data_IF_398314748783
#
_entry.id   IF_398314748783
#
_cell.length_a   1.000
_cell.length_b   1.000
_cell.length_c   1.000
_cell.angle_alpha   90.00
_cell.angle_beta   90.00
_cell.angle_gamma   90.00
#
_symmetry.space_group_name_H-M   'P 1'
#
loop_
_entity.id
_entity.type
_entity.pdbx_description
1 polymer ?
#
# COMPACT_ATOMS: atom_id res chain seq x y z
N UNK A 1 -2.73 -25.78 8.07
CA UNK A 1 -3.77 -25.48 8.07
C UNK A 1 -4.09 -25.15 6.90
N UNK A 2 -4.42 -25.83 5.71
CA UNK A 2 -4.62 -25.39 4.27
C UNK A 2 -6.27 -25.09 3.88
N UNK A 3 -6.75 -23.74 3.91
CA UNK A 3 -8.13 -23.28 3.75
C UNK A 3 -8.29 -23.59 2.30
N UNK A 4 -9.09 -24.54 1.49
CA UNK A 4 -10.02 -24.34 0.39
C UNK A 4 -9.86 -22.48 0.13
N UNK A 5 -9.51 -22.04 -1.20
CA UNK A 5 -9.74 -21.19 -1.61
C UNK A 5 -11.00 -20.70 -2.11
N UNK A 6 -12.11 -21.73 -1.94
CA UNK A 6 -13.64 -21.35 -1.85
C UNK A 6 -13.82 -21.26 -0.69
N UNK A 7 -13.55 -21.25 0.33
CA UNK A 7 -13.67 -21.06 2.07
C UNK A 7 -12.83 -20.04 2.55
N UNK A 8 -12.22 -19.78 1.42
CA UNK A 8 -11.04 -18.20 1.56
C UNK A 8 -11.55 -16.92 1.63
N UNK A 9 -11.71 -15.98 2.44
CA UNK A 9 -12.87 -14.50 2.13
C UNK A 9 -11.90 -13.50 1.91
N UNK A 10 -11.41 -12.69 1.48
CA UNK A 10 -10.62 -11.93 1.47
C UNK A 10 -11.37 -10.31 2.03
N UNK A 11 -10.17 -9.68 2.28
CA UNK A 11 -10.89 -8.25 2.83
C UNK A 11 -12.11 -7.42 1.98
N UNK A 12 -11.66 -7.91 0.42
CA UNK A 12 -12.83 -6.92 -0.11
C UNK A 12 -14.13 -7.44 -0.10
N UNK A 13 -13.73 -9.05 0.06
CA UNK A 13 -15.65 -9.87 0.63
C UNK A 13 -15.96 -9.59 1.59
N UNK A 14 -15.53 -9.19 2.71
CA UNK A 14 -15.89 -8.62 3.81
C UNK A 14 -16.36 -7.40 4.12
N UNK A 15 -15.77 -6.73 3.02
CA UNK A 15 -15.99 -4.70 2.96
C UNK A 15 -18.00 -5.36 2.15
N UNK A 16 -17.48 -6.03 1.34
CA UNK A 16 -18.76 -5.90 0.61
C UNK A 16 -19.98 -6.95 1.33
N UNK A 17 -19.97 -7.44 2.32
CA UNK A 17 -20.34 -8.25 2.73
C UNK A 17 -20.78 -7.31 3.78
N UNK A 18 -20.15 -6.42 4.45
CA UNK A 18 -20.67 -4.97 5.43
C UNK A 18 -21.45 -4.16 4.80
N UNK A 19 -21.72 -3.76 3.45
CA UNK A 19 -22.55 -3.13 2.35
C UNK A 19 -21.70 -1.88 2.23
N UNK A 20 -20.14 -2.33 2.12
CA UNK A 20 -19.37 -1.14 1.98
C UNK A 20 -18.93 -1.30 -0.04
N UNK A 21 -19.11 0.22 -0.72
CA UNK A 21 -18.74 -0.06 -1.66
C UNK A 21 -17.24 -0.13 -1.74
N UNK A 22 -16.42 -0.84 -2.67
CA UNK A 22 -15.24 -1.31 -2.69
C UNK A 22 -14.40 -1.05 -3.99
N UNK A 23 -13.19 -0.36 -3.93
CA UNK A 23 -12.16 -0.06 -4.95
C UNK A 23 -10.81 -0.38 -4.42
N UNK A 24 -10.28 -1.15 -6.13
CA UNK A 24 -8.88 -1.10 -5.62
C UNK A 24 -8.47 -0.66 -6.88
N UNK A 25 -7.12 0.25 -6.33
CA UNK A 25 -6.48 1.24 -7.42
C UNK A 25 -5.22 0.58 -7.39
N UNK A 26 -3.96 0.45 -8.28
CA UNK A 26 -2.84 -0.29 -8.28
C UNK A 26 -1.84 0.06 -9.19
N UNK A 27 -0.75 0.88 -8.60
CA UNK A 27 0.39 0.85 -9.90
C UNK A 27 0.91 -0.51 -10.44
N UNK A 28 0.35 -1.87 -9.89
CA UNK A 28 0.82 -2.82 -9.97
C UNK A 28 0.20 -3.34 -11.17
N UNK A 29 1.03 -4.32 -12.02
CA UNK A 29 0.76 -4.76 -13.10
C UNK A 29 -0.85 -5.67 -12.96
N UNK A 30 -2.34 -5.43 -13.81
CA UNK A 30 -3.11 -6.41 -13.36
C UNK A 30 -2.95 -7.70 -13.83
N UNK A 31 -2.51 -8.34 -14.71
CA UNK A 31 -1.93 -9.65 -15.04
C UNK A 31 -0.62 -9.95 -14.94
N UNK A 32 0.53 -10.45 -14.25
CA UNK A 32 1.35 -10.84 -14.41
C UNK A 32 1.34 -12.48 -13.85
N UNK A 33 2.61 -13.46 -14.02
CA UNK A 33 2.42 -14.83 -13.50
C UNK A 33 3.22 -14.91 -12.23
N UNK A 34 3.58 -13.72 -11.73
CA UNK A 34 3.86 -13.49 -10.23
C UNK A 34 2.44 -12.90 -9.36
N UNK A 35 1.60 -12.23 -9.72
CA UNK A 35 0.48 -11.68 -9.00
C UNK A 35 -0.53 -12.05 -9.05
N UNK A 36 -0.94 -12.94 -9.29
CA UNK A 36 -2.29 -13.99 -9.76
C UNK A 36 -3.33 -13.92 -8.08
N UNK A 37 -2.98 -14.41 -7.35
CA UNK A 37 -3.38 -14.05 -5.77
C UNK A 37 -3.77 -12.40 -5.54
N UNK A 38 -3.39 -11.88 -5.82
CA UNK A 38 -3.72 -10.10 -5.73
C UNK A 38 -4.55 -9.93 -6.64
N UNK A 39 -4.18 -10.31 -7.82
CA UNK A 39 -5.00 -9.74 -8.97
C UNK A 39 -6.44 -10.63 -8.95
N UNK A 40 -6.55 -11.84 -8.60
CA UNK A 40 -7.77 -12.56 -7.99
C UNK A 40 -8.61 -11.58 -7.29
N UNK A 41 -8.39 -11.37 -6.34
CA UNK A 41 -8.38 -10.49 -4.65
C UNK A 41 -9.05 -9.27 -5.31
N UNK A 42 -8.22 -8.13 -5.76
CA UNK A 42 -8.53 -7.13 -6.80
C UNK A 42 -9.32 -7.10 -7.72
N UNK A 43 -9.54 -7.92 -7.84
CA UNK A 43 -10.94 -8.54 -9.09
C UNK A 43 -12.28 -7.84 -9.08
N UNK A 44 -12.10 -8.70 -7.32
CA UNK A 44 -13.68 -8.97 -6.83
C UNK A 44 -14.21 -7.92 -5.72
N UNK A 45 -13.28 -6.15 -6.22
CA UNK A 45 -13.57 -5.34 -5.73
C UNK A 45 -14.60 -4.45 -7.13
N UNK A 46 -15.42 -3.75 -6.44
CA UNK A 46 -16.79 -3.40 -7.07
C UNK A 46 -16.16 -2.55 -8.14
N UNK A 47 -15.46 -2.03 -8.31
CA UNK A 47 -14.24 -0.63 -8.44
C UNK A 47 -12.70 -1.00 -8.46
N UNK A 48 -11.94 -1.71 -10.44
CA UNK A 48 -10.69 -1.50 -9.97
C UNK A 48 -9.76 -1.12 -11.45
N UNK A 49 -8.92 -0.51 -10.97
CA UNK A 49 -8.18 -0.10 -11.57
C UNK A 49 -6.58 -0.40 -11.36
N UNK A 50 -6.06 -0.96 -12.62
CA UNK A 50 -4.68 -1.00 -12.73
C UNK A 50 -4.15 0.26 -13.63
N UNK A 51 -3.23 0.92 -13.16
CA UNK A 51 -2.05 1.90 -14.33
C UNK A 51 -1.59 1.49 -15.05
N UNK A 52 -0.99 0.45 -14.53
CA UNK A 52 0.34 -0.43 -15.98
C UNK A 52 -0.67 -1.68 -16.25
N UNK A 53 -0.41 -1.69 -17.63
CA UNK A 53 -1.29 -2.59 -18.50
C UNK A 53 -1.01 -3.89 -18.09
N UNK A 54 -1.45 -4.68 -19.00
CA UNK A 54 -1.22 -6.48 -19.20
C UNK A 54 -0.36 -6.42 -19.78
N UNK A 55 0.66 -7.01 -18.87
CA UNK A 55 2.19 -8.07 -19.31
C UNK A 55 3.17 -6.88 -19.36
N UNK A 56 3.00 -6.20 -18.39
CA UNK A 56 4.23 -5.34 -17.68
C UNK A 56 4.94 -5.77 -16.93
N UNK A 57 5.88 -6.27 -16.81
CA UNK A 57 6.94 -6.65 -15.77
C UNK A 57 6.42 -5.67 -14.24
N UNK A 58 6.54 -6.88 -13.19
CA UNK A 58 6.48 -5.33 -11.87
C UNK A 58 7.27 -4.28 -11.94
N UNK A 59 8.33 -5.03 -12.91
CA UNK A 59 9.52 -3.81 -12.37
C UNK A 59 10.07 -2.61 -13.70
N UNK A 60 8.42 -2.81 -14.53
CA UNK A 60 8.47 -2.15 -15.67
C UNK A 60 7.48 -1.21 -15.27
N UNK A 61 7.16 -0.39 -14.60
CA UNK A 61 6.05 0.19 -14.42
C UNK A 61 6.50 1.85 -15.10
N UNK A 62 5.25 1.91 -16.01
CA UNK A 62 5.58 3.23 -16.99
C UNK A 62 4.63 4.21 -16.23
N UNK A 63 4.41 4.06 -15.47
CA UNK A 63 3.91 5.84 -13.71
C UNK A 63 4.09 5.39 -13.06
N UNK A 64 4.61 6.37 -11.90
CA UNK A 64 5.07 6.56 -11.02
C UNK A 64 3.70 6.33 -9.80
N UNK A 65 3.76 5.99 -7.96
CA UNK A 65 2.82 5.89 -7.56
C UNK A 65 1.81 7.14 -7.10
N UNK A 66 2.40 8.07 -7.56
CA UNK A 66 2.12 9.70 -7.83
C UNK A 66 0.82 9.92 -8.30
N UNK A 67 0.37 8.86 -10.02
CA UNK A 67 -0.59 8.58 -10.61
C UNK A 67 -1.54 7.86 -9.73
N UNK A 68 -1.60 7.00 -8.90
CA UNK A 68 -2.67 6.68 -8.12
C UNK A 68 -3.54 7.54 -7.97
N UNK A 69 -3.03 9.18 -6.89
CA UNK A 69 -3.80 10.28 -6.62
C UNK A 69 -4.97 10.68 -7.66
N UNK A 70 -4.81 10.87 -8.97
CA UNK A 70 -5.38 11.15 -9.88
C UNK A 70 -6.60 9.88 -10.58
N UNK A 71 -6.09 8.76 -9.79
CA UNK A 71 -7.36 7.38 -9.85
C UNK A 71 -8.28 7.42 -8.90
N UNK A 72 -7.91 8.11 -7.61
CA UNK A 72 -8.80 7.79 -6.32
C UNK A 72 -10.33 8.98 -6.94
N UNK A 73 -11.29 8.57 -7.34
CA UNK A 73 -12.68 8.78 -6.82
C UNK A 73 -12.76 10.46 -5.98
N UNK A 74 -13.00 11.69 -6.94
CA UNK A 74 -13.25 13.06 -6.52
C UNK A 74 -14.17 12.74 -5.23
N UNK A 75 -15.16 12.25 -4.82
CA UNK A 75 -16.40 12.11 -3.90
C UNK A 75 -16.35 10.70 -3.53
N UNK A 76 -16.94 10.32 -2.56
CA UNK A 76 -17.31 8.92 -1.81
C UNK A 76 -18.82 9.48 -1.81
N UNK A 77 -19.91 8.86 -1.57
CA UNK A 77 -21.42 9.45 -1.36
C UNK A 77 -22.07 8.52 -0.61
N UNK A 78 -20.91 7.02 -0.65
CA UNK A 78 -21.28 5.70 -0.05
C UNK A 78 -20.48 4.93 1.23
N UNK A 79 -20.70 4.73 2.03
CA UNK A 79 -19.32 3.84 2.89
C UNK A 79 -18.80 3.03 1.86
N UNK A 80 -17.35 3.50 2.02
CA UNK A 80 -16.54 3.00 1.23
C UNK A 80 -15.14 1.89 1.43
N UNK A 81 -14.99 1.21 0.85
CA UNK A 81 -13.57 1.17 1.37
C UNK A 81 -12.42 0.21 0.49
N UNK A 82 -11.47 1.63 0.18
CA UNK A 82 -10.57 1.72 -0.70
C UNK A 82 -9.16 0.94 -0.08
N UNK A 83 -9.03 0.50 -1.22
CA UNK A 83 -7.41 -0.17 -1.53
C UNK A 83 -6.78 0.62 -2.99
N UNK A 84 -5.63 1.28 -1.99
CA UNK A 84 -4.39 1.95 -2.78
C UNK A 84 -2.75 1.11 -2.66
N UNK A 85 -2.91 0.25 -3.99
CA UNK A 85 -1.73 -0.93 -4.37
C UNK A 85 -0.28 0.15 -4.90
N UNK A 86 0.42 0.56 -4.19
CA UNK A 86 1.43 1.31 -4.00
C UNK A 86 2.53 0.11 -5.26
N UNK A 87 3.39 0.60 -5.87
CA UNK A 87 4.49 -0.09 -6.26
C UNK A 87 5.64 0.80 -5.01
N UNK A 88 5.84 1.04 -4.23
CA UNK A 88 6.78 1.43 -3.42
C UNK A 88 7.78 1.77 -4.11
N UNK A 89 8.91 1.32 -2.49
CA UNK A 89 10.11 1.44 -2.62
C UNK A 89 10.62 0.14 -3.25
N UNK A 90 10.17 -1.13 -4.02
CA UNK A 90 10.22 -2.16 -5.18
C UNK A 90 11.53 -1.92 -5.60
N UNK A 91 12.29 -2.60 -5.72
CA UNK A 91 13.68 -2.92 -6.25
C UNK A 91 13.97 -1.96 -7.91
N UNK A 92 14.97 -1.94 -8.32
CA UNK A 92 15.46 -0.90 -9.43
C UNK A 92 14.62 0.21 -8.88
N UNK A 93 15.02 0.82 -7.55
CA UNK A 93 14.80 2.25 -6.68
C UNK A 93 15.10 2.87 -7.50
N UNK A 94 15.45 3.46 -8.20
CA UNK A 94 15.80 5.09 -8.78
C UNK A 94 14.88 5.31 -10.30
N UNK A 95 14.35 4.02 -10.29
CA UNK A 95 13.21 3.83 -10.95
C UNK A 95 11.72 3.91 -10.72
N UNK A 96 11.86 3.97 -9.39
CA UNK A 96 10.74 4.72 -8.25
C UNK A 96 9.97 5.87 -7.93
N UNK A 97 10.77 7.06 -8.22
CA UNK A 97 10.93 8.58 -8.01
C UNK A 97 10.91 9.21 -9.36
N UNK A 98 10.64 10.43 -9.32
CA UNK A 98 11.19 11.69 -10.48
C UNK A 98 12.13 12.23 -10.11
N UNK A 99 13.39 12.16 -10.85
CA UNK A 99 14.63 13.41 -10.81
C UNK A 99 14.34 14.71 -9.31
N UNK A 100 13.41 14.78 -9.57
CA UNK A 100 13.19 16.17 -8.21
C UNK A 100 13.37 15.84 -6.87
N UNK A 101 13.05 14.21 -6.97
CA UNK A 101 12.92 13.37 -5.34
C UNK A 101 14.58 12.99 -5.45
N UNK A 102 15.29 12.82 -6.17
CA UNK A 102 17.18 12.59 -5.62
C UNK A 102 17.53 13.69 -4.97
N UNK A 103 17.43 13.88 -3.63
CA UNK A 103 17.69 14.12 -2.43
C UNK A 103 19.47 13.83 -1.93
N UNK A 104 19.34 12.50 -1.60
CA UNK A 104 20.15 11.84 -1.21
C UNK A 104 20.96 11.15 -1.86
N UNK A 105 22.50 11.84 -1.72
CA UNK A 105 23.77 11.12 -3.00
C UNK A 105 24.84 11.00 -1.48
N UNK A 106 25.78 9.83 -2.26
CA UNK A 106 27.42 9.35 -1.69
C UNK A 106 27.07 8.36 -0.61
N UNK A 107 25.98 7.43 -0.76
CA UNK A 107 25.88 5.96 0.14
C UNK A 107 25.87 5.00 -0.77
N UNK A 108 25.88 5.40 -1.81
CA UNK A 108 25.67 4.56 -3.22
C UNK A 108 24.83 4.34 -3.71
N UNK A 109 24.60 3.70 -4.77
CA UNK A 109 23.10 3.67 -6.10
C UNK A 109 22.04 2.88 -5.11
N UNK A 110 22.27 1.60 -4.03
CA UNK A 110 21.34 1.42 -4.07
C UNK A 110 21.01 2.38 -2.54
N UNK A 111 21.80 2.38 -1.85
CA UNK A 111 20.94 2.75 -0.55
C UNK A 111 20.47 4.44 -0.96
N UNK A 112 20.88 5.28 -1.92
CA UNK A 112 20.57 6.45 -2.23
C UNK A 112 19.19 6.18 -3.20
N UNK A 113 19.20 5.19 -4.03
CA UNK A 113 17.93 5.28 -4.89
C UNK A 113 16.90 4.81 -3.39
N UNK A 114 16.98 3.73 -2.58
CA UNK A 114 16.38 3.54 -1.67
C UNK A 114 15.39 4.75 -1.00
N UNK A 115 16.40 5.55 -0.38
CA UNK A 115 15.61 6.49 0.44
C UNK A 115 15.36 7.78 -0.36
N UNK A 116 15.84 7.51 -1.39
CA UNK A 116 14.88 8.90 -2.29
C UNK A 116 13.80 8.29 -2.54
N UNK A 117 13.58 7.04 -2.84
CA UNK A 117 11.93 6.20 -3.58
C UNK A 117 11.29 6.20 -1.97
N UNK A 118 11.74 6.29 -0.79
CA UNK A 118 11.09 6.05 0.08
C UNK A 118 10.48 7.65 0.60
N UNK A 119 11.30 8.77 0.29
CA UNK A 119 10.87 10.07 0.53
C UNK A 119 9.61 10.14 -0.38
N UNK A 120 9.98 9.77 -1.82
CA UNK A 120 8.30 9.47 -3.01
C UNK A 120 7.57 9.26 -2.13
N UNK A 121 7.90 7.79 -2.16
CA UNK A 121 6.30 7.41 -1.12
C UNK A 121 5.87 8.22 -0.16
N UNK A 122 6.27 8.74 0.70
CA UNK A 122 6.51 9.70 1.95
C UNK A 122 5.15 10.62 1.46
N UNK A 123 5.96 11.23 -0.02
CA UNK A 123 5.02 12.80 -0.13
C UNK A 123 3.80 11.73 -1.37
N UNK A 124 3.57 11.16 -1.44
CA UNK A 124 2.12 9.83 -2.22
C UNK A 124 1.25 9.91 -1.43
N UNK A 125 2.00 9.56 -0.38
CA UNK A 125 1.29 9.08 0.76
C UNK A 125 0.19 10.26 1.46
N UNK A 126 1.32 11.17 1.59
CA UNK A 126 0.52 13.03 1.68
C UNK A 126 -0.81 12.96 0.57
N UNK A 127 -0.09 13.03 -0.17
CA UNK A 127 -1.15 13.93 -1.31
C UNK A 127 -2.50 13.08 -1.54
N UNK A 128 -2.13 11.30 -1.19
CA UNK A 128 -3.53 10.92 -0.88
C UNK A 128 -4.08 10.84 0.36
N UNK A 129 -3.73 11.26 1.41
CA UNK A 129 -4.10 11.24 2.77
C UNK A 129 -5.01 12.30 2.72
N UNK A 130 -4.43 13.74 1.98
CA UNK A 130 -5.26 14.29 1.59
C UNK A 130 -6.21 15.07 0.50
N UNK A 131 -6.40 14.08 -0.04
CA UNK A 131 -7.53 13.76 -1.16
C UNK A 131 -8.61 13.44 -0.13
N UNK A 132 -8.16 11.94 0.11
CA UNK A 132 -9.56 11.07 0.90
C UNK A 132 -9.75 11.74 2.14
N UNK A 133 -9.07 12.69 3.36
CA UNK A 133 -9.07 13.31 4.27
C UNK A 133 -10.44 14.49 3.57
N UNK A 134 -10.31 14.74 2.84
CA UNK A 134 -11.26 15.81 2.04
C UNK A 134 -12.93 15.35 1.84
N UNK A 135 -13.30 13.96 1.97
CA UNK A 135 -13.80 12.78 1.85
C UNK A 135 -15.30 13.47 2.77
N UNK A 136 -16.37 13.75 2.63
CA UNK A 136 -17.63 13.91 3.66
C UNK A 136 -17.73 12.68 4.67
N UNK A 137 -17.51 11.59 4.63
CA UNK A 137 -17.69 10.06 5.09
C UNK A 137 -16.02 9.67 5.83
N UNK A 138 -14.97 10.07 5.82
CA UNK A 138 -13.66 9.85 6.00
C UNK A 138 -13.98 9.32 7.28
N UNK A 139 -13.35 8.06 7.43
CA UNK A 139 -13.22 7.67 9.10
C UNK A 139 -11.92 7.02 9.25
N UNK A 140 -11.16 7.07 8.47
CA UNK A 140 -9.76 6.73 8.36
C UNK A 140 -8.82 6.36 7.39
N UNK A 141 -7.32 6.08 7.86
CA UNK A 141 -6.12 5.77 6.79
C UNK A 141 -5.54 4.80 7.63
N UNK A 142 -4.61 3.85 6.05
CA UNK A 142 -3.98 2.82 7.44
C UNK A 142 -3.25 2.66 6.21
N UNK A 143 -2.09 2.31 6.47
CA UNK A 143 -0.66 2.18 5.98
C UNK A 143 0.25 1.09 6.25
N UNK A 144 0.72 -0.14 5.55
CA UNK A 144 1.57 -0.82 5.59
C UNK A 144 2.41 -1.53 4.30
N UNK A 145 3.76 -1.42 3.99
CA UNK A 145 4.08 -2.17 3.52
C UNK A 145 3.71 -3.44 3.32
N UNK A 146 4.17 -4.73 2.72
CA UNK A 146 4.02 -6.05 2.93
C UNK A 146 5.39 -6.55 3.24
N UNK A 147 6.75 -6.00 2.73
CA UNK A 147 7.59 -6.27 3.46
C UNK A 147 8.72 -5.24 3.50
N UNK A 148 9.33 -4.99 4.31
CA UNK A 148 11.02 -3.77 4.21
C UNK A 148 11.63 -4.65 3.07
N UNK A 149 13.14 -3.80 3.17
CA UNK A 149 13.80 -3.91 2.57
C UNK A 149 15.74 -4.21 3.14
N UNK A 150 16.09 -4.45 2.37
CA UNK A 150 17.88 -4.48 2.94
C UNK A 150 18.71 -3.58 1.52
N UNK A 151 18.99 -2.35 1.33
CA UNK A 151 19.53 -1.59 0.13
C UNK A 151 20.97 -2.08 0.89
N UNK A 152 21.19 -1.42 1.92
CA UNK A 152 22.88 -1.96 2.47
C UNK A 152 23.25 -3.10 2.27
N UNK A 153 22.58 -4.29 2.15
CA UNK A 153 23.93 -5.44 1.76
C UNK A 153 23.69 -6.21 0.50
N UNK A 154 23.02 -4.86 -0.40
CA UNK A 154 22.77 -5.46 -1.59
C UNK A 154 21.65 -6.25 -2.45
N UNK A 155 21.13 -7.31 -0.79
CA UNK A 155 20.27 -8.22 -1.13
C UNK A 155 18.52 -8.02 -1.39
N UNK A 156 18.13 -6.48 -1.22
CA UNK A 156 16.78 -6.45 -1.34
C UNK A 156 16.14 -6.86 -0.35
N UNK A 157 15.38 -7.96 -0.76
CA UNK A 157 13.92 -7.97 -0.26
C UNK A 157 14.70 -9.97 -0.21
N UNK A 158 15.68 -10.40 -0.69
CA UNK A 158 15.89 -12.11 -1.27
C UNK A 158 15.42 -12.96 -0.02
N UNK A 159 14.36 -13.88 -0.30
CA UNK A 159 13.98 -14.70 0.44
C UNK A 159 15.70 -15.62 0.81
N UNK A 160 16.46 -16.12 -0.18
CA UNK A 160 17.33 -16.48 0.51
C UNK A 160 18.88 -15.96 0.83
N UNK A 161 18.44 -14.69 1.52
CA UNK A 161 19.50 -13.75 1.92
C UNK A 161 19.00 -13.02 3.28
N UNK A 162 17.88 -13.91 3.99
CA UNK A 162 17.24 -13.16 4.93
C UNK A 162 17.93 -11.88 6.24
N UNK A 163 17.54 -11.24 6.40
CA UNK A 163 17.61 -10.14 7.13
C UNK A 163 16.70 -9.36 8.11
N UNK A 164 16.84 -9.30 8.91
CA UNK A 164 15.70 -7.98 10.12
C UNK A 164 15.18 -7.11 9.16
N UNK A 165 16.02 -6.00 8.85
CA UNK A 165 15.71 -5.00 7.68
C UNK A 165 14.47 -5.67 6.95
N UNK A 166 14.48 -6.89 6.36
CA UNK A 166 13.18 -7.18 5.01
C UNK A 166 12.23 -7.59 5.69
N UNK A 167 11.71 -7.64 7.34
CA UNK A 167 10.43 -8.05 8.19
C UNK A 167 10.14 -6.12 8.82
N UNK A 168 11.05 -5.37 9.30
CA UNK A 168 11.01 -4.59 9.85
C UNK A 168 9.77 -3.48 8.89
N UNK A 169 8.78 -3.07 9.21
CA UNK A 169 8.11 -2.49 8.73
C UNK A 169 7.34 -1.02 9.08
N UNK A 170 6.85 -0.13 8.71
CA UNK A 170 6.04 1.07 9.55
C UNK A 170 4.44 0.42 9.49
N UNK A 171 3.95 0.21 10.52
CA UNK A 171 2.63 0.77 10.23
C UNK A 171 1.68 1.97 10.91
N UNK A 172 1.18 2.60 9.87
CA UNK A 172 0.83 3.50 10.37
C UNK A 172 -1.24 3.60 10.56
N UNK A 173 -1.80 4.23 11.09
CA UNK A 173 -3.33 4.26 11.49
C UNK A 173 -3.76 5.82 11.94
N UNK A 174 -4.51 6.40 11.37
CA UNK A 174 -4.79 7.53 11.47
C UNK A 174 -6.47 7.18 11.84
N UNK A 175 -7.25 8.03 12.89
CA UNK A 175 -8.55 7.68 12.56
C UNK A 175 -9.25 9.28 12.77
N UNK A 176 -10.61 9.02 11.58
CA UNK A 176 -11.15 10.82 12.20
C UNK A 176 -11.68 10.90 13.39
N UNK A 177 -11.67 12.36 13.60
CA UNK A 177 -12.07 12.55 15.09
C UNK A 177 -13.98 11.83 15.02
N UNK A 178 -14.59 11.58 13.79
CA UNK A 178 -15.65 11.17 13.91
C UNK A 178 -15.81 9.51 13.70
N UNK A 179 -14.37 8.94 13.91
CA UNK A 179 -14.83 7.66 13.64
C UNK A 179 -14.35 7.26 15.48
N UNK A 180 -13.31 8.11 16.21
CA UNK A 180 -13.12 7.61 17.49
C UNK A 180 -14.15 8.06 18.43
N UNK A 181 -14.98 9.24 18.05
CA UNK A 181 -16.24 9.51 18.63
C UNK A 181 -16.77 8.60 18.90
N UNK A 182 -17.13 7.88 17.04
CA UNK A 182 -18.39 6.73 17.53
C UNK A 182 -17.54 5.32 18.06
N UNK A 183 -16.51 4.75 17.93
CA UNK A 183 -15.92 3.79 18.72
C UNK A 183 -14.47 4.06 19.62
N UNK A 184 -14.37 4.85 20.59
CA UNK A 184 -13.38 5.20 21.31
C UNK A 184 -12.76 4.60 21.93
N UNK A 185 -13.06 2.73 21.81
CA UNK A 185 -12.56 1.40 22.33
C UNK A 185 -11.37 1.28 20.95
N UNK A 186 -11.64 1.48 20.08
CA UNK A 186 -10.38 1.12 18.86
C UNK A 186 -9.45 2.15 19.12
N UNK A 187 -9.87 3.50 18.85
CA UNK A 187 -8.09 4.19 19.46
C UNK A 187 -7.81 3.76 20.72
N UNK A 188 -8.28 3.23 21.96
CA UNK A 188 -8.00 2.80 23.08
C UNK A 188 -6.79 1.30 22.93
N UNK A 189 -7.33 0.75 22.22
CA UNK A 189 -6.64 -0.70 21.82
C UNK A 189 -5.47 -0.38 21.05
N UNK A 190 -5.74 0.36 19.60
CA UNK A 190 -4.25 1.22 19.23
C UNK A 190 -3.72 1.71 20.09
N UNK A 191 -3.45 2.64 20.67
CA UNK A 191 -2.50 2.65 21.81
C UNK A 191 -1.96 2.36 22.83
N UNK A 192 -2.91 1.38 23.21
CA UNK A 192 -2.17 0.31 24.29
C UNK A 192 -1.29 -0.69 23.47
N UNK A 193 -1.38 -1.28 22.10
CA UNK A 193 -0.35 -1.74 21.48
C UNK A 193 0.44 -0.92 20.49
N UNK A 194 0.51 0.23 20.79
CA UNK A 194 1.76 0.91 19.52
C UNK A 194 2.62 1.13 19.82
N UNK A 195 3.28 0.31 20.75
CA UNK A 195 4.79 0.23 21.13
C UNK A 195 4.56 -1.17 21.24
N UNK A 196 3.89 -2.56 21.26
CA UNK A 196 3.72 -3.36 21.16
C UNK A 196 4.38 -4.53 19.93
N UNK A 197 5.43 -6.01 19.87
CA UNK A 197 5.71 -6.37 18.56
C UNK A 197 4.74 -6.69 18.15
N UNK A 198 3.83 -6.60 16.76
CA UNK A 198 2.84 -6.74 15.95
C UNK A 198 3.63 -7.61 14.52
N UNK A 199 2.35 -8.66 13.66
CA UNK A 199 2.76 -9.20 12.65
C UNK A 199 1.32 -8.91 11.54
N UNK A 200 2.05 -8.72 10.42
CA UNK A 200 1.00 -8.76 9.86
C UNK A 200 0.63 -10.09 9.26
N UNK A 201 0.58 -10.89 9.63
CA UNK A 201 0.44 -12.49 9.88
C UNK A 201 -1.39 -13.06 10.03
#
# INVERSE_FOLDING_TARGET
NHIPLEEAYSIIDLAKAAGYDTYWISNQAGFSASDTPITIISSTAAHHTWINGRGASPSDSTYLDGKLITELPDNVDRPSFIVIHLMGSHSRYADRYPKSYSLFSGRGKFVDGYDNSVRYVDSVLQGIFEKVHNYSNFQGFLYLPDHGEDPESGNAHSPDKFTFQMVRIPFLVYLSPKAIASRPEIQKELQKHKDLPWTND
#
